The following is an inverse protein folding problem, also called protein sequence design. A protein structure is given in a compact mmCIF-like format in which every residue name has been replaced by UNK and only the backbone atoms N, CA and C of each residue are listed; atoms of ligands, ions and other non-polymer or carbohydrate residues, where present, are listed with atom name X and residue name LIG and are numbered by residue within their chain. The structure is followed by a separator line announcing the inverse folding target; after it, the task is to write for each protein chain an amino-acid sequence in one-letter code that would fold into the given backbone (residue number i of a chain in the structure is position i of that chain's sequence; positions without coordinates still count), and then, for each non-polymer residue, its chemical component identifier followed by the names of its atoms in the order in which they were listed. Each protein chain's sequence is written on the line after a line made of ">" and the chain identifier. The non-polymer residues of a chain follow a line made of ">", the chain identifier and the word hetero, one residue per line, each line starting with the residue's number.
data_IF_345096249599
#
_entry.id   IF_345096249599
#
_cell.length_a   1.000
_cell.length_b   1.000
_cell.length_c   1.000
_cell.angle_alpha   90.00
_cell.angle_beta   90.00
_cell.angle_gamma   90.00
#
_symmetry.space_group_name_H-M   'P 1'
#
loop_
_entity.id
_entity.type
_entity.pdbx_description
1 polymer ?
#
# COMPACT_ATOMS: atom_id res chain seq x y z
N UNK A 1 6.83 -6.22 15.46
CA UNK A 1 5.29 -5.18 14.83
C UNK A 1 5.45 -3.73 15.57
N UNK A 2 5.32 -2.66 14.33
CA UNK A 2 5.22 -1.07 14.53
C UNK A 2 3.56 -1.08 14.95
N UNK A 3 3.61 -0.04 16.38
CA UNK A 3 1.81 0.48 17.10
C UNK A 3 2.26 1.45 16.24
N UNK A 4 1.02 2.53 15.57
CA UNK A 4 1.31 3.89 15.35
C UNK A 4 -0.63 4.37 15.74
N UNK A 5 -0.57 4.88 17.31
CA UNK A 5 -1.37 5.17 18.53
C UNK A 5 -1.93 3.38 18.44
N UNK A 6 -3.55 3.28 18.25
CA UNK A 6 -3.81 2.11 17.98
C UNK A 6 -3.87 1.36 16.85
N UNK A 7 -3.31 1.89 15.62
CA UNK A 7 -2.90 1.07 14.15
C UNK A 7 -2.02 -0.12 14.50
N UNK A 8 -1.96 -1.22 14.42
CA UNK A 8 -0.77 -2.08 14.19
C UNK A 8 -0.26 -1.88 12.61
N UNK A 9 1.09 -2.10 12.26
CA UNK A 9 1.56 -2.13 10.96
C UNK A 9 2.26 -3.49 11.10
N UNK A 10 2.31 -4.53 10.34
CA UNK A 10 3.38 -5.43 10.04
C UNK A 10 3.04 -6.52 8.94
N UNK A 11 3.82 -7.51 9.44
CA UNK A 11 2.72 -9.02 8.04
C UNK A 11 1.90 -9.71 9.35
N UNK A 12 0.80 -10.60 8.33
CA UNK A 12 -0.30 -11.42 9.09
C UNK A 12 0.54 -11.80 10.52
N UNK A 13 1.97 -12.15 9.56
CA UNK A 13 2.06 -13.32 11.26
C UNK A 13 2.21 -12.64 12.87
N UNK A 14 2.17 -11.76 12.86
CA UNK A 14 1.78 -10.80 14.18
C UNK A 14 0.78 -10.29 14.46
N UNK A 15 -0.37 -10.87 13.64
CA UNK A 15 -1.71 -11.02 14.52
C UNK A 15 -1.99 -11.69 14.61
N UNK A 16 -2.48 -11.61 15.73
CA UNK A 16 -2.99 -12.59 17.01
C UNK A 16 -4.10 -12.65 17.71
N UNK A 17 -5.37 -12.55 17.09
CA UNK A 17 -6.35 -12.83 17.51
C UNK A 17 -6.87 -13.70 18.54
N UNK A 18 -7.69 -13.67 19.67
CA UNK A 18 -7.96 -14.15 20.58
C UNK A 18 -8.51 -16.11 19.98
N UNK A 19 -8.28 -16.81 20.70
CA UNK A 19 -8.98 -18.45 19.55
C UNK A 19 -11.03 -17.92 19.76
N UNK A 20 -11.62 -18.29 18.75
CA UNK A 20 -12.89 -18.11 19.20
C UNK A 20 -13.42 -18.94 17.72
N UNK A 21 -14.61 -18.80 17.25
CA UNK A 21 -15.41 -19.42 16.11
C UNK A 21 -14.87 -17.98 15.22
N UNK A 22 -14.45 -18.99 13.90
CA UNK A 22 -14.13 -18.36 12.78
C UNK A 22 -15.72 -18.16 11.88
N UNK A 23 -15.84 -17.57 11.15
CA UNK A 23 -17.33 -17.33 10.15
C UNK A 23 -16.30 -16.69 9.25
N UNK A 24 -16.06 -17.06 7.55
CA UNK A 24 -15.81 -16.90 6.57
C UNK A 24 -17.31 -16.26 5.57
N UNK A 25 -16.54 -15.03 5.20
CA UNK A 25 -17.93 -14.73 3.79
C UNK A 25 -16.97 -15.35 2.53
N UNK A 26 -18.04 -16.26 1.90
CA UNK A 26 -17.25 -16.95 0.67
C UNK A 26 -18.54 -16.60 -0.67
N UNK A 27 -18.13 -16.45 -1.84
CA UNK A 27 -18.57 -16.26 -3.24
C UNK A 27 -20.13 -17.05 -3.38
N UNK A 28 -21.17 -16.95 -3.51
CA UNK A 28 -22.23 -18.27 -3.66
C UNK A 28 -21.80 -18.70 -5.02
N UNK A 29 -22.02 -20.26 -5.04
CA UNK A 29 -22.09 -20.70 -6.18
C UNK A 29 -22.77 -20.16 -7.63
N UNK A 30 -23.75 -19.19 -7.20
CA UNK A 30 -24.41 -18.38 -7.88
C UNK A 30 -23.77 -17.34 -8.65
N UNK A 31 -22.69 -16.90 -7.94
CA UNK A 31 -22.18 -15.49 -7.95
C UNK A 31 -20.35 -16.09 -9.00
N UNK A 32 -20.03 -17.36 -8.01
CA UNK A 32 -19.15 -18.04 -8.81
C UNK A 32 -19.23 -18.55 -10.45
N UNK A 33 -20.87 -18.63 -10.62
CA UNK A 33 -21.39 -19.21 -12.35
C UNK A 33 -21.02 -17.98 -13.07
N UNK A 34 -21.90 -16.65 -12.74
CA UNK A 34 -21.90 -15.49 -13.03
C UNK A 34 -20.46 -15.04 -13.47
N UNK A 35 -19.47 -14.93 -12.18
CA UNK A 35 -18.47 -14.65 -12.75
C UNK A 35 -17.23 -15.36 -13.61
N UNK A 36 -17.55 -16.87 -13.72
CA UNK A 36 -17.60 -17.85 -15.10
C UNK A 36 -17.48 -17.48 -16.33
N UNK A 37 -18.91 -16.73 -16.31
CA UNK A 37 -20.04 -16.91 -17.49
C UNK A 37 -19.15 -15.02 -17.36
N UNK A 38 -18.85 -14.34 -17.21
CA UNK A 38 -18.35 -12.82 -17.00
C UNK A 38 -17.87 -12.47 -18.71
N UNK A 39 -18.54 -11.50 -19.54
CA UNK A 39 -17.89 -11.44 -21.05
C UNK A 39 -16.58 -10.10 -20.57
N UNK A 40 -15.45 -10.55 -21.68
CA UNK A 40 -14.46 -9.53 -21.61
C UNK A 40 -14.48 -7.87 -21.35
N UNK A 41 -14.31 -7.72 -20.23
CA UNK A 41 -14.68 -6.18 -20.38
C UNK A 41 -13.69 -5.32 -21.43
N UNK A 42 -14.79 -4.47 -22.07
CA UNK A 42 -13.95 -3.05 -22.85
C UNK A 42 -13.20 -2.14 -22.20
N UNK A 43 -13.25 -2.29 -20.41
CA UNK A 43 -12.65 -1.51 -19.83
C UNK A 43 -11.18 -1.88 -19.65
N UNK A 44 -9.80 -1.22 -19.97
CA UNK A 44 -8.87 -1.55 -19.87
C UNK A 44 -8.23 -1.88 -18.59
N UNK A 45 -7.11 -2.61 -18.62
CA UNK A 45 -6.37 -3.02 -17.37
C UNK A 45 -5.14 -1.78 -17.09
N UNK A 46 -5.34 -1.61 -15.82
CA UNK A 46 -4.48 0.02 -15.74
C UNK A 46 -3.10 -0.52 -15.80
N UNK A 47 -2.03 0.19 -15.90
CA UNK A 47 -0.58 -0.61 -15.60
C UNK A 47 -0.20 -1.03 -14.63
N UNK A 48 -0.61 -0.74 -13.21
CA UNK A 48 -0.36 -1.42 -11.97
C UNK A 48 -1.16 -2.88 -11.71
N UNK A 49 -2.55 -2.84 -12.11
CA UNK A 49 -2.77 -4.14 -12.45
C UNK A 49 -2.07 -4.80 -13.47
N UNK A 50 -1.56 -4.40 -14.63
CA UNK A 50 -1.08 -5.25 -15.42
C UNK A 50 0.27 -5.73 -15.28
N UNK A 51 1.15 -4.94 -14.28
CA UNK A 51 2.59 -5.60 -13.63
C UNK A 51 2.18 -6.26 -12.29
N UNK A 52 0.68 -6.31 -11.86
CA UNK A 52 0.91 -6.54 -10.70
C UNK A 52 0.63 -8.35 -11.01
N UNK A 53 -0.19 -8.61 -11.66
CA UNK A 53 -1.11 -9.75 -12.85
C UNK A 53 0.59 -10.94 -13.18
N UNK A 54 1.27 -9.95 -14.08
CA UNK A 54 2.08 -10.70 -14.70
C UNK A 54 3.21 -11.02 -13.28
N UNK A 55 3.30 -10.07 -12.37
CA UNK A 55 4.47 -10.84 -10.71
C UNK A 55 4.31 -12.03 -10.53
N UNK A 56 2.36 -12.03 -10.53
CA UNK A 56 2.42 -13.26 -9.63
C UNK A 56 1.69 -14.26 -10.76
N UNK A 57 1.83 -14.38 -11.89
CA UNK A 57 2.08 -15.16 -13.10
C UNK A 57 3.40 -15.45 -13.17
N UNK A 58 4.46 -14.99 -13.22
CA UNK A 58 5.50 -15.07 -13.07
C UNK A 58 6.11 -16.00 -12.27
N UNK A 59 5.88 -15.77 -10.61
CA UNK A 59 5.88 -15.93 -9.69
C UNK A 59 5.70 -17.46 -9.08
N UNK A 60 3.61 -17.55 -9.69
CA UNK A 60 3.77 -19.03 -9.71
C UNK A 60 4.25 -19.88 -10.53
N UNK A 61 4.41 -19.55 -12.08
CA UNK A 61 5.15 -20.32 -12.88
C UNK A 61 6.78 -21.04 -12.29
N UNK A 62 7.31 -20.39 -11.71
CA UNK A 62 8.14 -20.43 -10.87
C UNK A 62 8.12 -21.25 -9.39
N UNK A 63 6.71 -21.66 -9.00
CA UNK A 63 6.31 -22.72 -8.01
C UNK A 63 6.30 -21.78 -6.68
N UNK A 64 6.48 -20.40 -6.71
CA UNK A 64 6.58 -19.53 -5.39
C UNK A 64 4.55 -18.78 -5.39
N UNK A 65 4.48 -18.79 -4.25
CA UNK A 65 2.95 -18.26 -3.61
C UNK A 65 3.23 -16.49 -3.31
N UNK A 66 3.46 -15.91 -4.60
CA UNK A 66 4.12 -14.46 -4.23
C UNK A 66 3.16 -13.09 -2.99
N UNK A 67 3.85 -12.84 -2.48
CA UNK A 67 2.88 -11.06 -1.75
C UNK A 67 2.14 -10.59 -2.29
N UNK A 68 1.03 -10.62 -2.53
CA UNK A 68 -0.29 -10.03 -2.78
C UNK A 68 -1.46 -9.08 -2.39
N UNK A 69 -1.64 -9.77 -1.20
CA UNK A 69 -2.42 -9.48 -0.36
C UNK A 69 -2.50 -8.24 0.50
N UNK A 70 -3.14 -6.98 0.49
CA UNK A 70 -3.06 -6.06 2.14
C UNK A 70 -4.62 -6.67 2.59
N UNK A 71 -4.42 -6.61 3.93
CA UNK A 71 -4.75 -7.23 4.81
C UNK A 71 -5.18 -6.44 5.84
N UNK A 72 -6.77 -5.64 6.30
CA UNK A 72 -7.25 -4.88 7.55
C UNK A 72 -7.79 -5.97 8.54
N UNK A 73 -7.55 -5.26 9.74
CA UNK A 73 -8.25 -6.07 10.57
C UNK A 73 -8.94 -5.21 11.75
N UNK A 74 -9.81 -5.30 12.64
CA UNK A 74 -10.30 -4.58 13.71
C UNK A 74 -10.95 -5.43 14.73
N UNK A 75 -10.57 -5.30 16.30
CA UNK A 75 -11.44 -5.67 17.23
C UNK A 75 -12.75 -5.08 17.28
N UNK A 76 -13.87 -5.34 17.49
CA UNK A 76 -14.98 -4.88 17.93
C UNK A 76 -15.89 -5.35 18.82
N UNK A 77 -15.98 -4.35 20.08
CA UNK A 77 -16.58 -5.23 21.03
C UNK A 77 -18.00 -6.04 20.99
N UNK A 78 -18.39 -6.92 21.60
CA UNK A 78 -19.79 -7.46 20.95
C UNK A 78 -19.83 -9.16 20.56
N UNK A 79 -21.04 -9.61 20.61
CA UNK A 79 -20.94 -10.48 19.32
C UNK A 79 -21.26 -9.91 18.27
N UNK A 80 -21.21 -10.77 17.05
CA UNK A 80 -21.41 -9.89 15.31
C UNK A 80 -22.78 -10.63 15.59
N UNK A 81 -23.48 -9.98 14.92
CA UNK A 81 -24.95 -9.83 13.82
C UNK A 81 -24.40 -10.35 12.60
N UNK A 82 -24.40 -11.68 12.05
CA UNK A 82 -23.92 -12.31 10.98
C UNK A 82 -24.62 -11.98 10.02
N UNK A 83 -26.32 -11.58 10.22
CA UNK A 83 -27.13 -11.57 9.07
C UNK A 83 -26.69 -9.63 8.85
N UNK A 84 -26.20 -8.99 9.95
CA UNK A 84 -25.82 -7.39 9.45
C UNK A 84 -24.97 -7.88 8.87
N UNK A 85 -23.58 -8.35 9.21
CA UNK A 85 -22.16 -7.93 8.14
C UNK A 85 -22.27 -8.80 7.29
N UNK A 86 -23.13 -10.04 7.03
CA UNK A 86 -24.03 -10.33 5.72
C UNK A 86 -24.33 -9.42 4.83
N UNK A 87 -24.88 -8.41 5.24
CA UNK A 87 -25.44 -7.34 4.25
C UNK A 87 -24.35 -6.07 4.09
N UNK A 88 -23.28 -6.00 5.17
CA UNK A 88 -22.91 -5.15 5.13
C UNK A 88 -21.87 -5.12 4.58
N UNK A 89 -21.05 -6.61 4.24
CA UNK A 89 -20.20 -7.02 3.21
C UNK A 89 -20.73 -7.22 1.86
N UNK A 90 -21.66 -7.59 1.63
CA UNK A 90 -22.65 -7.30 0.07
C UNK A 90 -22.73 -6.28 -0.70
N UNK A 91 -23.55 -4.97 0.34
CA UNK A 91 -23.21 -3.98 0.09
C UNK A 91 -21.92 -2.74 -0.22
N UNK A 92 -20.77 -3.30 0.59
CA UNK A 92 -19.56 -3.00 0.46
C UNK A 92 -19.00 -3.04 -0.97
N UNK A 93 -19.24 -4.33 -1.36
CA UNK A 93 -18.23 -4.88 -2.92
C UNK A 93 -19.46 -4.51 -3.59
N UNK A 94 -20.65 -4.60 -3.71
CA UNK A 94 -21.13 -4.27 -4.81
C UNK A 94 -21.29 -2.73 -5.10
N UNK A 95 -20.77 -2.15 -3.92
CA UNK A 95 -20.49 -0.76 -4.20
C UNK A 95 -19.26 -0.21 -5.12
N UNK A 96 -18.32 -0.70 -4.99
CA UNK A 96 -17.04 -0.67 -5.36
C UNK A 96 -16.45 -1.35 -6.82
N UNK A 97 -16.83 -0.60 -8.23
CA UNK A 97 -17.09 -1.45 -9.29
C UNK A 97 -15.26 -2.43 -9.83
N UNK A 98 -14.15 -2.03 -8.88
CA UNK A 98 -13.39 -2.73 -9.47
C UNK A 98 -13.56 -4.62 -8.32
N UNK A 99 -14.23 -4.66 -7.94
CA UNK A 99 -14.60 -6.08 -7.10
C UNK A 99 -15.32 -7.01 -8.29
N UNK A 100 -15.70 -6.14 -9.52
CA UNK A 100 -16.27 -7.27 -10.09
C UNK A 100 -15.56 -7.92 -11.22
N UNK A 101 -14.40 -7.90 -11.25
CA UNK A 101 -13.22 -8.04 -12.31
C UNK A 101 -12.37 -8.71 -11.77
N UNK A 102 -12.26 -10.11 -12.18
CA UNK A 102 -10.53 -10.52 -12.60
C UNK A 102 -10.01 -10.56 -14.12
N UNK A 103 -9.17 -11.42 -14.32
CA UNK A 103 -8.61 -11.26 -15.11
C UNK A 103 -7.39 -12.90 -15.87
N UNK A 104 -7.49 -12.53 -16.97
CA UNK A 104 -6.96 -13.64 -17.66
C UNK A 104 -5.06 -12.58 -18.39
N UNK A 105 -4.61 -13.97 -18.16
CA UNK A 105 -2.95 -13.66 -18.45
C UNK A 105 -2.95 -14.40 -19.85
N UNK A 106 -2.71 -13.58 -20.96
CA UNK A 106 -2.73 -14.39 -22.47
C UNK A 106 -1.30 -14.55 -22.58
N UNK A 107 -0.56 -15.88 -23.80
CA UNK A 107 0.39 -16.02 -24.06
C UNK A 107 1.34 -15.02 -24.42
N UNK A 108 0.68 -13.41 -25.13
CA UNK A 108 2.02 -12.94 -25.64
C UNK A 108 1.92 -11.57 -24.48
N UNK A 109 1.66 -11.82 -23.11
CA UNK A 109 2.09 -10.93 -22.12
C UNK A 109 1.05 -9.96 -22.20
N UNK A 110 -0.35 -9.91 -22.30
CA UNK A 110 -1.65 -9.11 -22.11
C UNK A 110 -2.52 -9.58 -21.42
N UNK A 111 -2.50 -8.72 -20.36
CA UNK A 111 -3.77 -9.13 -19.43
C UNK A 111 -5.10 -8.77 -20.20
N UNK A 112 -6.20 -9.97 -19.85
CA UNK A 112 -7.68 -9.25 -20.17
C UNK A 112 -8.48 -9.43 -18.81
N UNK A 113 -9.03 -8.15 -18.86
CA UNK A 113 -9.97 -7.93 -17.93
C UNK A 113 -11.65 -8.98 -17.84
N UNK A 114 -11.74 -9.31 -17.43
CA UNK A 114 -13.28 -9.66 -17.18
C UNK A 114 -14.03 -9.51 -16.30
N UNK A 115 -14.93 -8.82 -16.07
CA UNK A 115 -16.04 -8.27 -15.38
C UNK A 115 -17.62 -8.81 -15.36
N UNK A 116 -18.06 -9.36 -14.36
CA UNK A 116 -19.42 -9.07 -13.55
C UNK A 116 -20.16 -7.75 -14.37
N UNK A 117 -21.40 -8.10 -14.89
CA UNK A 117 -22.27 -7.13 -15.31
C UNK A 117 -23.24 -6.24 -14.38
N UNK A 118 -23.78 -6.91 -13.59
CA UNK A 118 -24.90 -6.17 -12.78
C UNK A 118 -23.71 -6.35 -11.04
N UNK A 119 -23.45 -5.48 -10.48
CA UNK A 119 -23.47 -5.36 -9.08
C UNK A 119 -24.41 -6.21 -8.18
N UNK A 120 -25.91 -6.47 -8.76
CA UNK A 120 -25.99 -7.97 -7.61
C UNK A 120 -25.92 -8.99 -8.00
N UNK A 121 -25.38 -9.60 -8.88
CA UNK A 121 -24.32 -10.69 -8.85
C UNK A 121 -23.88 -11.13 -7.82
N UNK A 122 -23.03 -9.94 -7.36
CA UNK A 122 -21.94 -10.47 -6.14
C UNK A 122 -22.65 -10.63 -5.05
N UNK A 123 -22.47 -11.89 -4.46
CA UNK A 123 -22.81 -12.60 -3.46
C UNK A 123 -22.47 -13.28 -2.65
N UNK A 124 -21.94 -12.38 -1.50
CA UNK A 124 -21.16 -13.70 -0.16
C UNK A 124 -22.51 -14.06 0.67
N UNK A 125 -22.08 -15.63 1.02
CA UNK A 125 -22.97 -16.29 2.51
C UNK A 125 -21.68 -16.73 3.23
N UNK A 126 -21.94 -16.58 4.48
CA UNK A 126 -21.48 -16.56 6.04
C UNK A 126 -20.91 -18.18 5.96
N UNK A 127 -19.71 -18.37 6.18
CA UNK A 127 -19.74 -20.52 6.51
C UNK A 127 -18.77 -19.99 7.83
N UNK A 128 -19.24 -20.96 8.78
CA UNK A 128 -19.21 -20.97 10.05
C UNK A 128 -17.80 -22.43 9.62
N UNK A 129 -16.92 -22.70 9.91
CA UNK A 129 -15.73 -22.92 9.66
C UNK A 129 -15.17 -23.61 11.23
N UNK A 130 -15.80 -23.09 12.38
CA UNK A 130 -15.55 -24.13 13.58
C UNK A 130 -14.43 -22.92 14.53
N UNK A 131 -14.25 -23.33 15.81
CA UNK A 131 -13.45 -23.01 16.67
C UNK A 131 -11.82 -22.96 15.92
N UNK A 132 -10.86 -21.84 15.91
CA UNK A 132 -9.55 -21.56 15.82
C UNK A 132 -9.11 -20.92 16.43
N UNK A 133 -7.40 -20.96 16.44
CA UNK A 133 -6.43 -20.69 17.06
C UNK A 133 -6.23 -19.55 16.01
N UNK A 134 -5.16 -18.32 16.40
CA UNK A 134 -4.39 -17.81 15.83
C UNK A 134 -3.75 -18.19 14.44
N UNK A 135 -3.02 -19.22 14.37
CA UNK A 135 -1.93 -19.51 13.51
C UNK A 135 -3.07 -20.07 12.17
N UNK A 136 -4.18 -20.85 12.52
CA UNK A 136 -5.69 -21.56 11.83
C UNK A 136 -6.02 -20.46 11.13
N UNK A 137 -6.59 -19.32 11.98
CA UNK A 137 -7.21 -17.80 11.55
C UNK A 137 -6.49 -17.54 10.30
N UNK A 138 -5.10 -17.17 10.78
CA UNK A 138 -4.32 -16.27 9.25
C UNK A 138 -3.98 -17.38 8.03
N UNK A 139 -3.95 -18.79 8.37
CA UNK A 139 -3.86 -19.95 7.31
C UNK A 139 -5.50 -19.17 6.47
N UNK A 140 -6.69 -19.43 7.49
CA UNK A 140 -7.83 -19.09 6.27
C UNK A 140 -7.57 -18.15 5.59
N UNK A 141 -7.52 -16.73 6.49
CA UNK A 141 -7.15 -15.51 5.42
C UNK A 141 -6.35 -15.63 4.09
N UNK A 142 -5.56 -16.87 4.04
CA UNK A 142 -4.54 -16.40 2.89
C UNK A 142 -5.43 -17.16 1.97
N UNK A 143 -6.24 -18.06 2.19
CA UNK A 143 -7.00 -19.05 1.12
C UNK A 143 -7.75 -18.33 0.41
N UNK A 144 -7.32 -17.45 -0.72
CA UNK A 144 -8.40 -16.56 -1.52
C UNK A 144 -7.58 -17.19 -2.91
N UNK A 145 -8.30 -17.30 -4.11
CA UNK A 145 -7.25 -17.58 -5.41
C UNK A 145 -6.80 -16.26 -5.93
N UNK A 146 -5.78 -15.89 -6.61
CA UNK A 146 -5.32 -15.42 -7.03
C UNK A 146 -6.35 -14.54 -8.39
N UNK A 147 -5.56 -13.56 -8.86
CA UNK A 147 -6.50 -12.12 -9.29
C UNK A 147 -7.16 -12.80 -10.83
N UNK A 148 -6.66 -13.92 -11.14
CA UNK A 148 -6.36 -14.88 -12.78
C UNK A 148 -8.21 -15.94 -12.17
N UNK A 149 -8.61 -15.66 -11.17
CA UNK A 149 -9.85 -16.11 -10.25
C UNK A 149 -10.67 -15.26 -9.87
N UNK A 150 -11.80 -14.49 -10.17
CA UNK A 150 -12.81 -13.83 -9.37
C UNK A 150 -13.08 -14.24 -7.49
N UNK A 151 -12.79 -13.83 -6.98
CA UNK A 151 -12.82 -13.92 -5.70
C UNK A 151 -11.86 -13.28 -4.37
N UNK A 152 -10.88 -12.61 -5.17
CA UNK A 152 -9.32 -12.58 -4.88
C UNK A 152 -9.02 -12.07 -3.44
N UNK A 153 -10.41 -12.25 -2.91
CA UNK A 153 -10.37 -11.29 -1.67
C UNK A 153 -11.72 -11.83 -0.42
N UNK A 154 -11.02 -11.65 0.47
CA UNK A 154 -12.04 -12.84 1.91
C UNK A 154 -12.23 -11.64 3.24
N UNK A 155 -13.38 -11.83 3.64
CA UNK A 155 -13.84 -11.16 4.69
C UNK A 155 -14.16 -12.61 5.95
N UNK A 156 -14.00 -11.97 7.04
CA UNK A 156 -14.28 -12.87 8.49
C UNK A 156 -14.34 -12.49 9.33
N UNK A 157 -14.85 -13.16 10.37
CA UNK A 157 -14.72 -12.57 11.61
C UNK A 157 -14.21 -14.40 12.15
N UNK A 158 -13.09 -13.44 13.66
CA UNK A 158 -12.95 -14.60 14.51
C UNK A 158 -13.88 -14.24 15.81
N UNK A 159 -14.96 -15.03 16.45
CA UNK A 159 -15.59 -14.09 17.61
C UNK A 159 -15.03 -14.98 18.98
N UNK A 160 -14.65 -14.28 20.02
CA UNK A 160 -14.28 -14.87 21.09
C UNK A 160 -15.84 -14.35 21.70
N UNK A 161 -15.51 -14.24 23.65
CA UNK A 161 -16.72 -14.42 24.37
C UNK A 161 -17.16 -13.14 24.64
N UNK A 162 -16.48 -11.92 24.38
CA UNK A 162 -17.04 -10.82 24.67
C UNK A 162 -16.21 -9.52 23.27
N UNK A 163 -16.03 -10.13 22.12
CA UNK A 163 -15.93 -9.16 21.47
C UNK A 163 -15.55 -10.36 20.19
N UNK A 164 -15.63 -9.67 18.78
CA UNK A 164 -15.20 -10.62 17.69
C UNK A 164 -13.64 -9.57 16.65
N UNK A 165 -12.73 -10.28 16.06
CA UNK A 165 -11.95 -9.64 15.48
C UNK A 165 -11.95 -9.61 14.02
N UNK A 166 -12.60 -8.78 13.45
CA UNK A 166 -13.00 -8.48 11.55
C UNK A 166 -11.87 -8.22 11.13
N UNK A 167 -11.63 -9.20 9.56
CA UNK A 167 -10.78 -9.23 8.64
C UNK A 167 -11.58 -8.63 7.11
N UNK A 168 -10.68 -8.07 6.59
CA UNK A 168 -10.86 -7.99 4.98
C UNK A 168 -9.26 -8.10 4.77
N UNK A 169 -9.43 -9.13 4.17
CA UNK A 169 -7.97 -9.52 2.89
C UNK A 169 -8.52 -9.32 1.48
N UNK A 170 -7.49 -8.60 0.76
CA UNK A 170 -8.14 -8.30 -0.31
C UNK A 170 -6.64 -8.17 -1.09
N UNK A 171 -6.99 -8.68 -2.34
CA UNK A 171 -5.68 -8.83 -3.62
C UNK A 171 -5.21 -7.23 -4.14
N UNK A 172 -4.09 -7.18 -4.10
CA UNK A 172 -3.29 -5.89 -4.35
C UNK A 172 -3.96 -4.97 -5.48
N UNK A 173 -4.79 -5.92 -6.42
CA UNK A 173 -5.02 -5.39 -7.84
C UNK A 173 -6.39 -4.49 -7.60
N UNK A 174 -7.10 -5.10 -6.47
CA UNK A 174 -8.22 -4.11 -5.90
C UNK A 174 -7.88 -3.25 -5.33
N UNK A 175 -7.30 -2.67 -4.75
CA UNK A 175 -7.05 -1.45 -3.75
C UNK A 175 -5.51 -0.97 -3.66
N UNK A 176 -5.16 -0.01 -2.75
CA UNK A 176 -3.99 0.22 -2.58
C UNK A 176 -4.30 0.63 -0.98
N UNK A 177 -3.21 1.78 -0.29
CA UNK A 177 -3.36 1.88 0.57
C UNK A 177 -4.76 2.58 1.16
N UNK A 178 -5.18 3.20 0.43
CA UNK A 178 -6.89 4.34 0.71
C UNK A 178 -7.53 2.38 0.98
N UNK A 179 -7.45 1.44 0.64
CA UNK A 179 -8.58 0.50 0.96
C UNK A 179 -8.84 -0.05 2.53
N UNK A 180 -7.74 0.11 3.11
CA UNK A 180 -8.22 -0.09 4.58
C UNK A 180 -8.95 0.92 5.32
N UNK A 181 -8.55 2.17 4.86
CA UNK A 181 -9.06 3.40 5.27
C UNK A 181 -10.77 3.19 4.80
N UNK A 182 -11.01 2.73 3.87
CA UNK A 182 -12.61 2.61 3.31
C UNK A 182 -13.17 1.79 3.48
N UNK A 183 -12.59 0.35 3.55
CA UNK A 183 -13.56 -0.56 3.96
C UNK A 183 -13.59 -0.49 5.56
N UNK A 184 -12.73 0.33 6.64
CA UNK A 184 -13.11 0.18 8.02
C UNK A 184 -14.11 1.32 8.55
N UNK A 185 -14.25 2.69 7.43
CA UNK A 185 -14.93 3.46 6.89
C UNK A 185 -16.56 2.93 7.06
N UNK A 186 -16.44 2.53 5.68
CA UNK A 186 -17.38 2.09 4.84
C UNK A 186 -18.29 0.78 5.60
N UNK A 187 -17.46 -0.33 5.44
CA UNK A 187 -18.22 -1.92 5.99
C UNK A 187 -18.02 -1.86 7.28
N UNK A 188 -17.39 -1.24 8.39
CA UNK A 188 -17.63 -1.31 9.75
C UNK A 188 -19.11 -0.01 9.67
N UNK A 189 -19.11 0.79 9.18
CA UNK A 189 -20.04 2.12 9.04
C UNK A 189 -21.35 1.41 8.68
N UNK A 190 -21.50 0.95 7.64
CA UNK A 190 -22.97 -0.43 7.32
C UNK A 190 -23.28 -1.29 8.15
N UNK A 191 -22.64 -2.28 8.56
CA UNK A 191 -22.34 -2.68 10.02
C UNK A 191 -23.57 -2.20 10.88
N UNK A 192 -22.39 -1.12 11.61
CA UNK A 192 -23.26 0.07 13.04
C UNK A 192 -24.50 0.86 12.66
N UNK A 193 -24.63 0.66 11.29
CA UNK A 193 -25.81 1.45 11.29
C UNK A 193 -27.23 0.39 10.88
N UNK A 194 -27.07 -0.59 10.37
CA UNK A 194 -27.69 -2.13 10.63
C UNK A 194 -27.71 -2.44 11.49
N UNK A 195 -27.17 -2.86 12.81
CA UNK A 195 -27.27 -3.54 14.21
C UNK A 195 -28.01 -1.82 15.06
N UNK A 196 -27.53 -1.17 14.91
CA UNK A 196 -28.42 0.33 15.90
C UNK A 196 -29.04 0.94 15.14
N UNK A 197 -29.83 0.92 14.17
CA UNK A 197 -30.70 1.71 13.64
C UNK A 197 -32.07 0.46 12.89
N UNK A 198 -31.28 -0.81 12.50
CA UNK A 198 -32.04 -1.50 11.36
C UNK A 198 -31.84 -0.94 9.98
N UNK A 199 -31.34 0.05 9.56
CA UNK A 199 -31.26 0.88 8.51
C UNK A 199 -29.96 0.59 8.03
N UNK A 200 -29.79 0.53 6.38
CA UNK A 200 -28.20 0.69 5.26
C UNK A 200 -27.89 2.00 5.75
N UNK A 201 -26.83 2.09 5.99
CA UNK A 201 -26.10 3.18 5.98
C UNK A 201 -26.39 4.13 4.42
N UNK A 202 -26.25 5.42 4.73
CA UNK A 202 -27.07 6.31 3.55
C UNK A 202 -25.57 7.06 3.18
N UNK A 203 -24.60 6.09 2.44
CA UNK A 203 -23.61 6.95 1.67
C UNK A 203 -23.61 7.52 0.67
N UNK A 204 -22.69 8.62 0.28
CA UNK A 204 -22.84 9.25 -1.14
C UNK A 204 -22.50 8.09 -1.88
N UNK A 205 -22.58 8.59 -3.50
CA UNK A 205 -21.75 7.49 -4.38
C UNK A 205 -20.70 7.54 -4.55
N UNK A 206 -19.87 5.91 -4.49
CA UNK A 206 -18.69 6.16 -4.86
C UNK A 206 -18.16 6.49 -6.29
N UNK A 207 -16.97 6.86 -6.76
CA UNK A 207 -16.79 6.78 -7.84
C UNK A 207 -16.38 5.47 -8.39
N UNK A 208 -15.51 5.51 -9.62
CA UNK A 208 -15.32 4.61 -11.15
C UNK A 208 -14.25 4.56 -10.97
N UNK A 209 -13.27 2.88 -10.38
CA UNK A 209 -11.96 3.04 -11.27
C UNK A 209 -12.20 1.96 -12.43
N UNK A 210 -13.57 1.97 -13.00
CA UNK A 210 -13.50 1.62 -14.36
C UNK A 210 -12.76 2.60 -15.47
N UNK A 211 -13.26 4.05 -14.43
CA UNK A 211 -13.48 5.53 -15.55
C UNK A 211 -11.69 6.39 -14.86
N UNK A 212 -11.48 5.42 -14.53
CA UNK A 212 -9.81 5.86 -13.71
C UNK A 212 -9.29 4.98 -14.79
N UNK A 213 -9.41 3.78 -15.13
CA UNK A 213 -8.53 3.00 -16.21
C UNK A 213 -8.97 3.55 -17.62
N UNK A 214 -9.99 3.64 -18.25
CA UNK A 214 -10.39 4.59 -19.74
C UNK A 214 -9.64 5.68 -19.66
N UNK A 215 -9.68 6.79 -18.65
CA UNK A 215 -8.93 8.05 -18.50
C UNK A 215 -7.09 7.86 -18.09
N UNK A 216 -6.39 6.53 -17.56
CA UNK A 216 -5.18 6.25 -17.83
C UNK A 216 -5.02 5.97 -19.03
N UNK A 217 -5.49 5.22 -19.53
CA UNK A 217 -5.18 4.70 -21.32
C UNK A 217 -5.14 5.59 -22.02
N UNK A 218 -6.39 6.89 -21.84
CA UNK A 218 -6.55 7.71 -22.68
C UNK A 218 -5.39 8.57 -22.83
N UNK A 219 -5.14 9.01 -21.17
CA UNK A 219 -3.48 10.18 -21.15
C UNK A 219 -2.56 9.36 -21.71
N UNK A 220 -2.32 8.24 -21.71
CA UNK A 220 -1.13 7.01 -21.86
C UNK A 220 -0.97 6.93 -23.03
N UNK A 221 -1.89 6.86 -24.09
CA UNK A 221 -2.08 6.28 -25.48
C UNK A 221 -0.95 7.57 -26.53
N UNK A 222 -1.69 9.15 -25.49
CA UNK A 222 -1.44 10.01 -26.10
C UNK A 222 -0.26 10.66 -25.85
N UNK A 223 1.04 9.71 -24.92
CA UNK A 223 2.32 10.06 -24.44
C UNK A 223 3.21 9.63 -25.96
N UNK A 224 4.17 10.52 -25.74
CA UNK A 224 5.37 10.25 -26.92
C UNK A 224 6.83 10.64 -25.96
N UNK A 225 7.75 9.78 -26.66
CA UNK A 225 9.46 9.85 -26.13
C UNK A 225 9.84 11.44 -25.50
N UNK A 226 8.68 12.30 -26.67
CA UNK A 226 9.10 13.62 -26.59
C UNK A 226 8.13 14.67 -25.83
N UNK A 227 7.10 13.47 -24.64
CA UNK A 227 6.13 13.98 -23.54
C UNK A 227 7.18 14.36 -22.80
N UNK A 228 7.25 15.65 -21.89
CA UNK A 228 7.66 16.50 -20.88
C UNK A 228 7.81 15.37 -19.79
N UNK A 229 6.88 15.20 -19.35
CA UNK A 229 6.55 13.60 -18.46
C UNK A 229 7.41 12.80 -18.57
N UNK A 230 7.57 12.20 -19.82
CA UNK A 230 8.57 11.17 -19.96
C UNK A 230 10.02 11.26 -20.42
N UNK A 231 10.09 12.72 -20.76
CA UNK A 231 11.05 13.30 -20.51
C UNK A 231 12.19 13.48 -19.59
N UNK A 232 11.26 13.56 -18.36
CA UNK A 232 11.67 13.86 -16.74
C UNK A 232 11.71 12.83 -16.11
N UNK A 233 11.30 11.91 -16.83
CA UNK A 233 11.35 10.15 -15.99
C UNK A 233 12.33 9.20 -16.55
N UNK A 234 13.11 9.94 -18.12
CA UNK A 234 14.08 9.59 -18.80
C UNK A 234 15.45 9.84 -17.93
N UNK A 235 15.47 11.39 -17.85
CA UNK A 235 16.49 11.98 -17.68
C UNK A 235 16.76 10.84 -15.79
N UNK A 236 15.70 11.11 -15.02
CA UNK A 236 15.99 10.39 -14.02
C UNK A 236 16.59 8.97 -13.95
N UNK A 237 16.01 8.43 -14.49
CA UNK A 237 16.27 6.97 -15.20
C UNK A 237 17.79 7.05 -15.13
N UNK A 238 18.11 7.63 -16.78
CA UNK A 238 19.90 7.96 -17.41
C UNK A 238 20.55 8.69 -16.11
N UNK A 239 20.07 9.63 -15.42
CA UNK A 239 21.29 9.84 -14.61
C UNK A 239 21.20 9.00 -12.93
N UNK A 240 20.54 7.77 -13.28
CA UNK A 240 20.45 6.80 -12.14
C UNK A 240 21.02 5.66 -13.29
N UNK A 241 22.04 5.29 -14.08
CA UNK A 241 22.91 4.06 -14.59
C UNK A 241 21.60 3.39 -15.93
N UNK A 242 20.75 4.43 -16.10
CA UNK A 242 19.58 3.89 -16.92
C UNK A 242 18.38 3.50 -16.39
N UNK A 243 18.13 3.17 -15.41
CA UNK A 243 17.19 2.60 -14.40
C UNK A 243 16.31 3.21 -13.00
N UNK A 244 15.88 2.37 -12.53
CA UNK A 244 15.59 2.94 -10.92
C UNK A 244 15.77 2.41 -9.85
N UNK A 245 16.17 3.75 -8.81
CA UNK A 245 17.38 3.00 -7.85
C UNK A 245 17.23 2.14 -7.26
N UNK A 246 18.11 1.49 -6.50
CA UNK A 246 18.26 0.26 -5.30
C UNK A 246 18.62 0.90 -4.53
N UNK A 247 18.86 -0.16 -3.74
CA UNK A 247 18.63 -0.04 -1.77
C UNK A 247 20.35 0.09 -2.07
N UNK A 248 20.88 0.77 -0.84
CA UNK A 248 22.07 1.21 -0.74
C UNK A 248 23.18 0.10 0.09
N UNK A 249 22.29 -0.72 0.30
CA UNK A 249 22.81 -2.06 1.28
C UNK A 249 22.45 -3.23 0.55
N UNK A 250 23.38 -4.13 0.88
CA UNK A 250 23.13 -5.72 0.25
C UNK A 250 21.69 -6.47 0.97
N UNK A 251 21.29 -6.76 -0.05
CA UNK A 251 20.15 -7.61 0.40
C UNK A 251 19.57 -9.08 0.06
N UNK A 252 20.79 -9.83 0.25
CA UNK A 252 20.99 -11.26 0.09
C UNK A 252 21.05 -11.35 -1.52
N UNK A 253 20.94 -13.03 -2.12
CA UNK A 253 21.21 -12.79 -3.13
C UNK A 253 19.57 -13.02 -3.74
N UNK A 254 19.30 -12.20 -5.01
CA UNK A 254 18.00 -11.78 -5.53
C UNK A 254 17.64 -13.11 -6.11
N UNK A 255 18.64 -14.30 -6.27
CA UNK A 255 17.64 -15.04 -6.69
C UNK A 255 16.78 -16.55 -5.99
N UNK A 256 17.48 -15.87 -4.67
CA UNK A 256 16.72 -16.87 -3.65
C UNK A 256 15.58 -15.91 -3.32
N UNK A 257 14.32 -16.73 -3.45
CA UNK A 257 13.26 -15.94 -3.02
C UNK A 257 13.04 -16.55 -1.23
N UNK A 258 12.59 -15.02 -0.56
CA UNK A 258 12.07 -15.24 0.51
C UNK A 258 11.09 -14.70 1.17
N UNK A 259 10.35 -15.10 2.23
CA UNK A 259 9.15 -14.52 2.41
C UNK A 259 9.94 -13.14 3.44
N UNK A 260 8.52 -12.42 3.02
CA UNK A 260 8.74 -10.76 3.55
C UNK A 260 8.38 -11.11 5.12
N UNK A 261 9.09 -9.98 5.80
CA UNK A 261 9.29 -9.39 6.82
C UNK A 261 9.25 -8.43 6.86
N UNK A 262 8.50 -7.55 8.12
CA UNK A 262 8.47 -6.13 8.60
C UNK A 262 9.20 -5.62 10.01
N UNK A 263 10.38 -4.90 10.04
CA UNK A 263 10.85 -4.47 11.26
C UNK A 263 10.62 -3.00 11.11
N UNK A 264 10.14 -2.07 12.41
CA UNK A 264 9.85 -1.18 12.70
C UNK A 264 10.63 -0.24 13.93
N UNK A 265 10.70 1.11 14.48
CA UNK A 265 11.51 1.15 15.12
C UNK A 265 11.02 3.13 15.43
N UNK A 266 10.58 3.62 16.45
CA UNK A 266 10.54 5.15 16.39
C UNK A 266 11.86 5.63 16.13
N UNK A 267 11.87 6.79 14.96
CA UNK A 267 13.29 7.17 14.90
C UNK A 267 13.47 8.45 15.78
N UNK A 268 12.11 8.91 16.10
CA UNK A 268 11.96 10.50 16.59
C UNK A 268 10.92 10.55 17.63
N UNK A 269 11.45 10.85 19.35
CA UNK A 269 9.78 10.84 19.80
C UNK A 269 8.66 12.02 19.64
N UNK A 270 8.24 12.19 20.39
CA UNK A 270 6.94 13.09 20.24
C UNK A 270 7.67 15.18 19.97
N UNK A 271 8.55 15.11 21.02
CA UNK A 271 9.39 16.25 21.23
C UNK A 271 10.68 16.25 20.37
N UNK A 272 10.99 15.59 20.07
CA UNK A 272 12.13 15.08 18.55
C UNK A 272 11.63 15.67 17.39
N UNK A 273 10.44 15.03 16.90
CA UNK A 273 9.43 15.29 15.89
C UNK A 273 8.98 16.77 15.84
N UNK A 274 8.90 17.77 16.89
CA UNK A 274 8.25 18.56 16.91
C UNK A 274 9.51 19.51 16.57
N UNK A 275 10.64 19.08 16.96
CA UNK A 275 11.57 20.32 16.80
C UNK A 275 12.57 19.65 15.10
N UNK A 276 12.22 18.49 15.06
CA UNK A 276 12.57 18.28 13.64
C UNK A 276 11.54 19.34 12.88
N UNK A 277 10.35 18.92 13.03
CA UNK A 277 9.89 20.21 12.04
C UNK A 277 9.41 21.59 11.94
N UNK A 278 10.24 21.85 13.10
CA UNK A 278 10.67 23.10 13.49
C UNK A 278 11.85 23.42 12.56
N UNK A 279 12.82 22.85 12.22
CA UNK A 279 14.05 23.07 11.59
C UNK A 279 13.42 22.85 10.10
N UNK A 280 13.04 21.75 9.70
CA UNK A 280 12.04 22.28 8.27
C UNK A 280 11.61 23.39 8.13
N UNK A 281 10.97 23.59 8.50
CA UNK A 281 10.10 25.44 8.49
C UNK A 281 10.86 26.24 8.47
N UNK A 282 12.15 25.90 9.41
CA UNK A 282 13.21 27.16 9.59
C UNK A 282 14.16 27.39 8.21
N UNK A 283 13.61 26.46 7.23
CA UNK A 283 14.90 26.47 5.91
C UNK A 283 13.33 26.49 5.03
N UNK A 284 12.23 26.83 5.28
CA UNK A 284 10.68 26.88 4.74
C UNK A 284 10.65 26.00 4.11
N UNK A 285 10.95 24.52 3.93
CA UNK A 285 10.31 23.46 4.02
C UNK A 285 9.66 22.87 4.52
N UNK A 286 8.50 21.74 4.07
CA UNK A 286 7.76 20.94 4.94
C UNK A 286 8.71 19.72 5.28
N UNK A 287 7.86 18.95 6.30
CA UNK A 287 8.36 17.73 6.85
C UNK A 287 8.82 16.60 6.18
N UNK A 288 7.87 16.14 4.71
CA UNK A 288 8.63 15.20 3.80
C UNK A 288 10.08 15.81 3.26
N UNK A 289 9.88 16.99 3.14
CA UNK A 289 11.48 17.68 2.05
C UNK A 289 12.36 17.21 3.56
N UNK A 290 12.46 17.65 4.45
CA UNK A 290 13.47 16.95 5.39
C UNK A 290 13.13 15.46 5.72
N UNK A 291 12.69 14.83 5.74
CA UNK A 291 13.07 13.17 5.50
C UNK A 291 13.41 12.71 4.39
N UNK A 292 13.25 13.84 3.18
CA UNK A 292 14.14 13.15 1.86
C UNK A 292 15.72 13.50 1.59
N UNK A 293 15.78 14.46 2.46
CA UNK A 293 16.87 15.39 2.57
C UNK A 293 17.67 13.89 3.65
N UNK A 294 17.62 14.01 4.70
CA UNK A 294 17.90 12.77 6.00
C UNK A 294 18.04 11.58 5.15
N UNK A 295 17.09 11.02 4.11
CA UNK A 295 17.11 9.48 3.15
C UNK A 295 18.37 9.56 2.08
N UNK A 296 18.62 11.23 1.95
CA UNK A 296 19.91 11.45 0.83
C UNK A 296 21.37 11.51 1.68
N UNK A 297 21.03 11.87 2.84
CA UNK A 297 22.69 12.24 3.76
C UNK A 297 22.54 10.34 4.31
N UNK A 298 21.68 9.67 4.29
CA UNK A 298 21.96 8.55 4.83
C UNK A 298 22.62 7.56 3.97
N UNK A 299 21.86 7.58 2.38
CA UNK A 299 22.60 7.02 1.24
C UNK A 299 24.02 7.34 0.69
N UNK A 300 24.34 9.06 1.18
CA UNK A 300 25.26 9.26 0.69
C UNK A 300 26.65 8.52 1.95
N UNK A 301 26.18 8.40 2.87
CA UNK A 301 27.11 7.77 4.03
C UNK A 301 27.17 6.74 3.77
N UNK A 302 26.52 5.84 3.18
CA UNK A 302 26.84 4.53 2.68
C UNK A 302 27.36 4.18 1.43
N UNK A 303 27.18 4.88 0.27
CA UNK A 303 27.01 4.98 -0.88
C UNK A 303 28.66 6.04 -1.44
N UNK A 304 28.88 6.74 -1.09
CA UNK A 304 29.15 8.25 -1.48
C UNK A 304 28.57 8.83 -2.38
N UNK A 305 27.68 8.37 -3.11
CA UNK A 305 26.75 9.12 -3.80
C UNK A 305 26.67 10.91 -3.81
N UNK A 306 26.88 11.62 -4.95
CA UNK A 306 26.35 13.22 -4.79
C UNK A 306 25.16 13.63 -5.20
N UNK A 307 24.55 12.63 -5.67
CA UNK A 307 22.97 12.48 -5.67
C UNK A 307 22.20 11.89 -5.36
N UNK A 308 21.17 11.67 -4.55
CA UNK A 308 20.21 10.57 -4.17
C UNK A 308 18.94 10.44 -5.61
N UNK A 309 19.07 9.25 -5.87
CA UNK A 309 17.55 8.88 -6.85
C UNK A 309 16.94 8.38 -5.67
N UNK A 310 15.48 8.73 -5.26
CA UNK A 310 14.08 7.36 -4.55
C UNK A 310 12.94 8.15 -5.21
N UNK A 311 12.19 7.21 -4.84
CA UNK A 311 10.54 6.99 -5.33
C UNK A 311 9.99 7.13 -4.00
N UNK A 312 8.88 7.86 -4.21
CA UNK A 312 7.50 7.80 -3.14
C UNK A 312 6.33 7.31 -4.39
N UNK A 313 5.35 6.79 -3.46
CA UNK A 313 4.18 6.76 -4.12
C UNK A 313 3.06 8.16 -3.72
N UNK A 314 2.03 8.12 -4.88
CA UNK A 314 1.18 9.21 -4.82
C UNK A 314 0.12 8.75 -5.18
N UNK A 315 -1.09 9.05 -3.87
CA UNK A 315 -2.73 8.90 -4.97
C UNK A 315 -2.89 9.76 -5.96
N UNK A 316 -3.38 9.34 -6.76
CA UNK A 316 -3.59 10.05 -8.12
C UNK A 316 -4.93 10.23 -8.31
N UNK A 317 -5.91 9.79 -7.47
CA UNK A 317 -7.30 10.64 -7.10
C UNK A 317 -7.67 11.98 -6.75
N UNK A 318 -8.64 12.67 -7.89
CA UNK A 318 -8.96 13.90 -8.01
C UNK A 318 -10.05 14.26 -7.91
N UNK A 319 -10.95 13.35 -7.67
CA UNK A 319 -12.86 14.01 -7.36
C UNK A 319 -12.56 13.97 -5.78
N UNK A 320 -13.43 14.42 -5.34
CA UNK A 320 -14.09 13.82 -3.88
C UNK A 320 -15.14 13.03 -3.95
N UNK A 321 -15.53 12.23 -4.83
CA UNK A 321 -16.03 10.56 -4.68
C UNK A 321 -14.92 9.59 -5.03
N UNK A 322 -13.85 9.96 -6.01
CA UNK A 322 -12.75 9.30 -6.00
C UNK A 322 -12.08 9.21 -4.56
N UNK A 323 -12.01 10.01 -3.69
CA UNK A 323 -11.53 9.27 -2.38
C UNK A 323 -12.01 8.72 -1.37
N UNK A 324 -13.54 8.06 -1.97
CA UNK A 324 -14.13 6.90 -1.38
C UNK A 324 -14.13 5.67 -2.27
N UNK A 325 -13.51 5.57 -3.29
CA UNK A 325 -13.42 4.58 -4.00
C UNK A 325 -12.51 3.35 -3.99
N UNK A 326 -12.74 2.32 -4.05
CA UNK A 326 -11.78 0.88 -4.39
C UNK A 326 -11.33 1.47 -5.28
N UNK A 327 -9.79 0.88 -5.59
CA UNK A 327 -9.42 0.96 -6.89
C UNK A 327 -7.39 0.81 -6.62
N UNK A 328 -6.76 0.68 -7.34
CA UNK A 328 -4.88 1.00 -7.48
C UNK A 328 -5.00 2.47 -7.93
N UNK A 329 -5.07 3.74 -7.68
CA UNK A 329 -4.59 5.01 -8.02
C UNK A 329 -3.51 5.17 -7.46
N UNK A 330 -2.53 4.37 -7.59
CA UNK A 330 -1.53 4.88 -7.00
C UNK A 330 -0.33 4.94 -8.22
N UNK A 331 0.79 6.55 -8.25
CA UNK A 331 1.34 6.59 -8.91
C UNK A 331 2.95 6.68 -8.64
N UNK A 332 3.88 6.54 -8.42
CA UNK A 332 4.99 6.91 -8.27
C UNK A 332 6.34 8.54 -8.43
N UNK A 333 6.47 8.96 -8.09
CA UNK A 333 7.03 10.45 -8.02
C UNK A 333 8.85 10.27 -7.92
N UNK A 334 9.24 10.23 -8.81
CA UNK A 334 10.65 10.18 -8.54
C UNK A 334 11.38 11.19 -7.79
N UNK A 335 12.12 11.05 -6.99
CA UNK A 335 12.71 12.23 -6.05
C UNK A 335 14.38 11.88 -6.32
N UNK A 336 14.78 13.71 -6.35
CA UNK A 336 16.26 13.76 -6.96
C UNK A 336 16.57 14.77 -5.83
N UNK A 337 18.12 14.62 -5.11
CA UNK A 337 18.85 15.16 -3.98
C UNK A 337 19.60 15.60 -4.38
N UNK A 338 20.57 16.56 -4.68
CA UNK A 338 22.14 17.31 -4.74
C UNK A 338 22.44 16.74 -3.07
N UNK A 339 23.26 16.10 -2.65
CA UNK A 339 23.67 15.88 -1.24
C UNK A 339 25.16 16.24 -1.20
N UNK A 340 25.97 15.83 -2.31
CA UNK A 340 27.56 16.02 -1.93
C UNK A 340 27.50 17.37 -1.62
N UNK A 341 28.06 17.72 -0.43
CA UNK A 341 28.84 18.94 0.30
C UNK A 341 27.03 20.36 0.73
N UNK A 342 26.65 19.24 0.88
CA UNK A 342 25.19 20.72 1.23
C UNK A 342 24.98 20.53 2.30
N UNK A 343 24.23 21.80 3.25
CA UNK A 343 23.29 21.88 4.71
C UNK A 343 22.34 21.51 4.20
N UNK A 344 21.67 20.69 5.33
CA UNK A 344 20.18 20.36 5.99
C UNK A 344 19.49 21.03 4.97
N UNK A 345 19.42 22.23 4.92
CA UNK A 345 18.38 23.23 4.27
C UNK A 345 18.33 23.32 2.52
N UNK A 346 19.45 23.33 2.61
CA UNK A 346 19.76 23.10 0.67
C UNK A 346 19.18 21.46 0.31
N UNK A 347 19.58 20.60 1.22
CA UNK A 347 19.13 19.24 0.94
C UNK A 347 17.63 18.97 1.34
N UNK A 348 17.15 19.56 2.28
CA UNK A 348 15.55 19.92 2.85
C UNK A 348 14.97 20.56 1.56
N UNK A 349 15.02 21.58 1.23
CA UNK A 349 14.73 22.76 -0.16
C UNK A 349 14.82 21.67 -1.38
N UNK A 350 15.53 20.78 -1.94
CA UNK A 350 15.96 20.43 -3.17
C UNK A 350 15.19 19.23 -3.21
N UNK A 351 15.00 18.49 -2.18
CA UNK A 351 14.21 17.22 -1.94
C UNK A 351 12.60 17.66 -2.07
N UNK A 352 12.35 18.58 -1.35
CA UNK A 352 10.69 19.11 -1.40
C UNK A 352 10.55 19.85 -3.18
N UNK A 353 11.35 20.50 -3.53
CA UNK A 353 11.65 20.92 -5.04
C UNK A 353 11.00 19.82 -6.01
N UNK A 354 11.58 18.95 -5.70
CA UNK A 354 11.49 17.52 -6.46
C UNK A 354 10.58 16.41 -6.53
N UNK A 355 10.18 16.29 -4.95
CA UNK A 355 8.85 15.82 -4.53
C UNK A 355 7.48 16.84 -5.30
N UNK A 356 7.55 18.21 -5.51
CA UNK A 356 6.62 19.38 -5.46
C UNK A 356 6.13 19.12 -7.51
N UNK A 357 7.47 19.01 -7.69
CA UNK A 357 7.52 19.53 -9.56
C UNK A 357 7.26 17.65 -10.02
N UNK A 358 7.52 17.01 -9.38
CA UNK A 358 7.31 15.51 -9.50
C UNK A 358 5.71 14.87 -9.54
N UNK A 359 4.87 15.38 -8.87
CA UNK A 359 3.41 15.01 -8.47
C UNK A 359 2.91 15.21 -9.83
N UNK A 360 3.07 15.49 -10.98
CA UNK A 360 2.19 15.51 -12.17
C UNK A 360 3.01 13.71 -12.64
N UNK A 361 3.89 13.73 -12.63
CA UNK A 361 5.24 12.66 -13.06
C UNK A 361 3.99 11.25 -12.67
N UNK A 362 3.12 11.48 -11.45
CA UNK A 362 2.62 9.81 -10.57
C UNK A 362 1.51 9.08 -11.90
N UNK A 363 1.15 10.19 -12.62
CA UNK A 363 0.06 9.94 -13.21
C UNK A 363 0.96 8.98 -15.36
N UNK A 364 2.14 8.98 -15.40
CA UNK A 364 2.64 8.53 -16.04
C UNK A 364 3.58 7.42 -15.51
N UNK A 365 2.80 5.89 -15.75
CA UNK A 365 3.27 5.11 -15.39
C UNK A 365 4.87 4.19 -15.91
N UNK A 366 6.02 4.22 -15.27
CA UNK A 366 7.46 3.74 -15.07
C UNK A 366 7.20 2.96 -16.27
N UNK A 367 6.78 1.92 -16.14
CA UNK A 367 6.35 1.13 -17.52
C UNK A 367 5.79 1.35 -18.81
N UNK A 368 5.59 2.34 -18.87
CA UNK A 368 4.91 3.03 -20.11
C UNK A 368 6.31 3.94 -20.36
N UNK A 369 7.33 4.54 -19.72
CA UNK A 369 8.09 4.88 -20.18
C UNK A 369 9.16 3.73 -20.86
N UNK A 370 9.35 2.93 -20.23
CA UNK A 370 9.87 2.25 -20.83
C UNK A 370 9.47 1.47 -22.10
N UNK A 371 8.20 1.53 -22.46
CA UNK A 371 7.78 0.69 -24.15
C UNK A 371 8.43 2.49 -24.91
N UNK A 372 8.23 3.35 -23.94
CA UNK A 372 8.29 4.55 -25.26
C UNK A 372 9.94 4.41 -25.49
N UNK A 373 10.98 4.39 -24.15
CA UNK A 373 12.14 4.38 -24.28
C UNK A 373 13.13 3.02 -24.00
N UNK A 374 12.94 2.42 -24.88
CA UNK A 374 13.70 0.84 -24.92
C UNK A 374 14.66 0.37 -24.71
N UNK A 375 15.61 1.57 -24.51
CA UNK A 375 16.97 1.50 -24.32
C UNK A 375 17.09 1.77 -22.57
N UNK A 376 16.17 2.04 -22.00
CA UNK A 376 16.45 2.30 -20.68
C UNK A 376 16.31 0.68 -20.01
N UNK A 377 17.23 0.25 -18.91
CA UNK A 377 17.11 -1.18 -18.55
C UNK A 377 15.75 -1.36 -17.51
N UNK A 378 14.90 -2.66 -17.26
CA UNK A 378 13.96 -2.82 -16.81
C UNK A 378 14.47 -2.59 -15.23
N UNK A 379 13.19 -2.13 -14.11
CA UNK A 379 13.98 -2.04 -12.82
C UNK A 379 14.09 -3.61 -12.32
N UNK A 380 14.69 -3.36 -11.46
CA UNK A 380 15.08 -5.00 -10.43
C UNK A 380 13.66 -4.86 -9.57
N UNK A 381 13.29 -5.88 -9.16
CA UNK A 381 11.92 -6.25 -8.65
C UNK A 381 11.77 -5.30 -6.92
N UNK A 382 13.09 -5.36 -6.15
CA UNK A 382 13.85 -4.68 -5.42
C UNK A 382 13.95 -3.47 -5.26
N UNK A 383 13.72 -2.34 -5.93
CA UNK A 383 13.87 -1.28 -6.17
C UNK A 383 12.64 -0.54 -5.12
N UNK A 384 13.51 0.52 -3.81
CA UNK A 384 12.85 0.96 -2.72
C UNK A 384 11.97 2.09 -3.32
N UNK A 385 10.43 1.78 -2.25
CA UNK A 385 9.69 2.90 -2.09
C UNK A 385 9.90 3.46 -0.91
N UNK A 386 9.56 4.66 -1.00
CA UNK A 386 9.27 5.33 0.50
C UNK A 386 8.16 6.21 0.40
N UNK A 387 7.47 5.38 1.37
CA UNK A 387 5.76 6.07 2.00
C UNK A 387 6.00 6.91 2.77
N UNK A 388 5.08 8.13 2.55
CA UNK A 388 5.03 8.83 4.08
C UNK A 388 3.45 8.95 4.54
N UNK A 389 3.49 8.61 5.38
CA UNK A 389 2.28 8.76 5.89
C UNK A 389 1.98 9.80 7.47
N UNK A 390 0.99 10.63 7.26
CA UNK A 390 0.68 11.21 8.10
C UNK A 390 -0.42 11.01 8.55
N UNK A 391 -0.49 10.68 9.69
CA UNK A 391 -1.73 10.19 11.13
C UNK A 391 -2.89 11.45 11.39
N UNK A 392 -2.50 12.43 11.11
CA UNK A 392 -3.69 13.79 10.91
C UNK A 392 -4.08 13.95 9.45
N UNK A 393 -3.65 13.35 8.69
CA UNK A 393 -3.97 13.35 7.19
C UNK A 393 -5.30 12.52 7.07
N UNK A 394 -6.44 12.96 6.30
CA UNK A 394 -7.36 11.82 5.82
C UNK A 394 -6.55 10.71 4.72
N UNK A 395 -6.67 9.57 4.61
CA UNK A 395 -7.96 8.98 5.46
C UNK A 395 -7.46 8.73 7.20
N UNK A 396 -6.01 8.37 7.24
CA UNK A 396 -5.36 7.89 8.42
C UNK A 396 -6.30 8.80 9.63
N UNK A 397 -6.27 10.08 9.62
CA UNK A 397 -6.96 10.92 10.92
C UNK A 397 -8.76 9.79 11.02
N UNK A 398 -9.48 9.81 10.38
CA UNK A 398 -10.65 9.80 10.45
C UNK A 398 -11.13 8.54 10.98
N UNK A 399 -9.95 6.91 10.51
CA UNK A 399 -10.33 5.81 11.17
C UNK A 399 -9.20 5.52 12.21
N UNK A 400 -8.35 6.56 12.65
CA UNK A 400 -7.68 6.77 14.04
C UNK A 400 -8.77 7.08 15.20
N UNK A 401 -9.97 8.43 14.46
CA UNK A 401 -11.02 8.91 15.76
C UNK A 401 -11.82 7.84 15.85
N UNK A 402 -12.15 7.22 14.77
CA UNK A 402 -13.53 6.01 15.11
C UNK A 402 -12.92 4.94 16.17
N UNK A 403 -11.24 4.55 16.03
CA UNK A 403 -10.76 3.71 17.05
C UNK A 403 -10.76 4.37 18.51
N UNK A 404 -10.91 5.74 18.19
CA UNK A 404 -10.75 7.00 20.03
C UNK A 404 -12.16 6.98 19.74
N UNK A 405 -13.34 6.54 19.38
CA UNK A 405 -14.39 6.57 19.87
C UNK A 405 -14.78 5.40 20.23
N UNK A 406 -14.26 4.57 20.33
CA UNK A 406 -14.13 2.59 20.75
C UNK A 406 -15.58 2.09 19.67
N UNK A 407 -15.63 2.64 18.98
CA UNK A 407 -16.19 1.97 17.73
C UNK A 407 -15.56 0.41 17.06
N UNK A 408 -13.78 0.26 17.31
CA UNK A 408 -13.30 -0.54 17.04
C UNK A 408 -12.09 -0.65 17.94
N UNK A 409 -11.24 -1.84 18.01
CA UNK A 409 -9.81 -1.39 19.06
C UNK A 409 -9.08 -2.54 18.34
N UNK A 410 -7.63 -2.59 18.81
CA UNK A 410 -6.42 -3.20 17.73
C UNK A 410 -6.71 -3.14 16.12
N UNK A 411 -6.83 -1.97 15.73
CA UNK A 411 -6.65 -1.90 14.14
C UNK A 411 -5.28 -2.41 13.43
N UNK A 412 -5.51 -3.04 12.75
CA UNK A 412 -4.25 -3.72 11.80
C UNK A 412 -4.06 -3.25 10.54
N UNK A 413 -3.15 -3.43 10.15
CA UNK A 413 -2.31 -3.26 8.63
C UNK A 413 -1.86 -4.18 8.60
N UNK A 414 -2.00 -5.50 7.59
CA UNK A 414 -0.41 -6.66 7.48
C UNK A 414 -0.47 -6.44 5.46
N UNK A 415 0.34 -6.73 5.86
CA UNK A 415 1.02 -7.75 4.44
C UNK A 415 0.90 -9.19 4.42
N UNK A 416 0.38 -9.91 3.54
CA UNK A 416 0.70 -11.31 3.82
C UNK A 416 1.71 -12.07 4.24
N UNK A 417 2.94 -11.53 4.19
CA UNK A 417 3.70 -11.97 4.90
C UNK A 417 4.67 -13.33 3.56
N UNK A 418 3.82 -13.67 2.45
CA UNK A 418 4.23 -14.23 1.41
C UNK A 418 5.49 -13.98 1.03
N UNK A 419 6.04 -14.88 -0.09
CA UNK A 419 7.06 -14.52 -1.15
C UNK A 419 7.30 -13.03 -1.68
N UNK A 420 8.26 -12.29 -1.38
CA UNK A 420 8.33 -11.16 -1.83
C UNK A 420 9.96 -10.65 -2.12
N UNK A 421 9.82 -10.12 -3.27
CA UNK A 421 11.49 -9.34 -3.30
C UNK A 421 11.40 -7.46 -3.17
N UNK A 422 10.23 -7.39 -2.51
CA UNK A 422 9.68 -6.02 -2.57
C UNK A 422 10.51 -5.61 -1.15
N UNK A 423 11.13 -4.32 -1.53
CA UNK A 423 11.12 -3.17 -0.61
C UNK A 423 10.43 -2.37 -0.06
N UNK A 424 10.13 -2.10 0.45
CA UNK A 424 9.07 -0.78 0.75
C UNK A 424 9.24 -0.26 2.47
N UNK A 425 9.89 0.94 2.28
CA UNK A 425 10.16 2.29 3.42
C UNK A 425 8.81 2.88 3.57
N UNK A 426 8.21 2.44 5.34
CA UNK A 426 7.60 3.26 5.68
C UNK A 426 7.59 4.47 7.00
N UNK A 427 7.36 5.86 6.33
CA UNK A 427 7.73 6.49 7.69
C UNK A 427 6.48 7.41 8.18
N UNK A 428 5.93 7.22 9.59
CA UNK A 428 4.69 7.56 9.79
C UNK A 428 5.11 8.94 10.70
N UNK A 429 4.40 9.61 10.50
CA UNK A 429 4.04 10.98 11.97
C UNK A 429 2.76 11.00 12.34
N UNK A 430 3.03 10.66 13.94
CA UNK A 430 1.90 10.49 14.72
C UNK A 430 1.92 10.79 16.07
N UNK A 431 1.30 11.28 16.77
CA UNK A 431 1.24 11.91 17.74
C UNK A 431 2.53 11.83 18.65
N UNK A 432 2.64 10.41 18.86
CA UNK A 432 3.80 9.73 19.54
C UNK A 432 5.29 10.11 19.06
N UNK A 433 5.56 10.71 17.75
CA UNK A 433 6.60 10.79 17.28
C UNK A 433 6.27 10.56 15.80
N UNK A 434 7.57 10.10 15.37
CA UNK A 434 8.05 9.61 13.96
C UNK A 434 8.31 7.80 13.57
N UNK A 435 7.86 7.30 13.28
CA UNK A 435 8.47 5.75 12.92
C UNK A 435 8.60 5.41 11.47
N UNK A 436 9.79 4.90 11.82
CA UNK A 436 10.09 3.84 10.26
C UNK A 436 9.92 2.66 10.39
N UNK A 437 9.23 1.69 9.51
CA UNK A 437 8.99 0.50 8.90
C UNK A 437 9.49 -0.13 7.66
N UNK A 438 10.57 -1.07 7.56
CA UNK A 438 10.44 -1.68 6.45
C UNK A 438 10.17 -3.06 6.13
N UNK A 439 9.42 -3.66 5.17
CA UNK A 439 8.99 -4.32 4.24
C UNK A 439 10.34 -4.57 3.89
N UNK A 440 10.50 -5.94 4.05
CA UNK A 440 11.79 -6.87 2.75
C UNK A 440 12.02 -8.30 3.15
N UNK A 441 12.60 -8.29 2.42
CA UNK A 441 12.71 -10.33 1.87
C UNK A 441 13.85 -10.80 3.02
N UNK A 442 13.28 -11.69 4.14
CA UNK A 442 13.67 -11.90 5.12
C UNK A 442 15.19 -12.71 5.15
N UNK A 443 15.96 -12.63 4.92
CA UNK A 443 17.16 -13.68 5.10
C UNK A 443 18.40 -12.36 6.50
N UNK A 444 18.93 -13.50 6.49
CA UNK A 444 20.15 -12.76 7.55
C UNK A 444 21.21 -11.18 6.98
N UNK A 445 21.29 -11.42 5.89
CA UNK A 445 21.65 -10.62 5.04
C UNK A 445 21.08 -9.03 4.93
N UNK A 446 19.50 -9.16 4.73
CA UNK A 446 18.26 -7.96 4.27
C UNK A 446 18.56 -7.36 6.05
N UNK A 447 18.13 -8.20 6.92
CA UNK A 447 18.02 -7.88 8.48
C UNK A 447 19.02 -7.07 8.68
N UNK A 448 20.15 -7.59 8.47
CA UNK A 448 21.45 -6.91 9.02
C UNK A 448 21.11 -5.36 8.28
N UNK A 449 20.78 -5.24 7.28
CA UNK A 449 21.04 -4.11 6.27
C UNK A 449 19.77 -3.21 6.85
N UNK A 450 18.78 -3.88 6.72
CA UNK A 450 17.77 -3.07 6.94
C UNK A 450 17.75 -1.83 8.56
N UNK A 451 18.49 -3.05 9.54
CA UNK A 451 18.70 -2.74 10.64
C UNK A 451 19.61 -1.24 10.56
N UNK A 452 20.37 -1.55 9.79
CA UNK A 452 21.69 -0.73 9.72
C UNK A 452 21.29 0.78 9.75
N UNK A 453 20.32 0.48 8.16
CA UNK A 453 19.63 1.90 7.77
C UNK A 453 18.68 2.45 8.46
N UNK A 454 17.69 1.74 9.14
CA UNK A 454 16.89 2.42 10.51
C UNK A 454 17.32 3.23 11.61
N UNK A 455 18.89 2.47 12.03
CA UNK A 455 19.44 2.94 12.86
C UNK A 455 20.41 4.08 12.07
N UNK A 456 20.89 4.36 11.20
CA UNK A 456 21.41 5.24 10.25
C UNK A 456 20.14 6.61 10.50
N UNK A 457 18.89 6.68 9.80
CA UNK A 457 17.90 7.50 9.69
C UNK A 457 17.62 8.18 10.91
N UNK A 458 17.88 7.12 11.61
CA UNK A 458 17.15 7.68 13.23
C UNK A 458 18.22 8.87 13.66
N UNK A 459 19.60 8.35 13.97
CA UNK A 459 20.96 9.29 14.12
C UNK A 459 20.75 10.32 13.28
N UNK A 460 20.58 10.58 11.79
CA UNK A 460 20.50 11.42 10.83
C UNK A 460 19.11 12.66 11.24
N UNK A 461 18.16 11.60 11.70
CA UNK A 461 16.98 12.84 12.14
C UNK A 461 17.08 13.35 13.43
N UNK A 462 17.65 12.72 14.44
CA UNK A 462 17.90 13.38 15.52
C UNK A 462 18.60 14.48 15.43
N UNK A 463 19.79 13.91 14.52
CA UNK A 463 20.99 15.49 14.55
C UNK A 463 20.20 16.58 14.41
N UNK A 464 19.30 16.43 13.04
CA UNK A 464 18.37 17.39 12.94
C UNK A 464 17.64 18.00 13.86
N UNK A 465 16.96 16.69 14.49
CA UNK A 465 16.19 17.88 15.48
C UNK A 465 16.94 18.18 16.42
N UNK A 466 17.78 17.91 16.88
CA UNK A 466 19.00 18.84 17.68
C UNK A 466 19.88 19.80 17.49
N UNK A 467 19.10 20.46 16.62
CA UNK A 467 20.00 21.78 15.75
C UNK A 467 21.12 21.30 15.09
N UNK A 468 21.39 20.10 15.09
CA UNK A 468 22.65 20.02 13.65
C UNK A 468 22.74 20.22 12.80
N UNK A 469 23.20 21.05 12.17
CA UNK A 469 23.56 21.23 10.31
C UNK A 469 24.61 20.14 10.01
N UNK A 470 24.59 19.12 8.83
CA UNK A 470 25.32 18.35 8.35
C UNK A 470 25.95 19.54 7.24
N UNK A 471 25.64 20.62 7.41
CA UNK A 471 26.92 21.29 6.41
C UNK A 471 28.27 22.06 7.03
N UNK A 472 28.95 22.47 6.29
CA UNK A 472 30.56 22.50 6.47
C UNK A 472 30.62 23.40 7.45
N UNK A 473 31.60 22.34 8.63
CA UNK A 473 32.01 22.91 9.29
C UNK A 473 33.83 23.89 8.41
#
# INVERSE_FOLDING_TARGET
>A
MLRIGKIAFSTLNDWAPRPGVLTSWRPTTAAMKKAREAPVSPVPVSFMQAQHIRGIYEQEAAGLDYSRQIIATCEVPGHCDISAMTEAINAFLRRHDTYRSWFDYVGDGRVVRHKIAEPADIELEPINQGEVIADEARKHILEVPTPMEWGCFSFGIVQSDDHFDFYASVDHVHGDAALIGITMLEAHGMYSSLTLSGQPLALPAAGSFDDFCIQELEFTSNLTVDSPEVRAWIEFAENNNGTLPEFPLPLGNPLEPCVADMVGEMIMDADQTARFEAACAAVGTRFVGGLFACQAKVEHEFTGAATYYGLTPRDTRRTSDGFTTQGWFTGLVPITVPIAATSFGEAAWAAQNSFDSGLNLARVPYYRVLELAPWLDRPRPNFPVSNFLHGGAAPLNSVLAAADMGYSNNIGMYSDGRYSYQLTIYMFRHEAGTSMSVLFPDNPVARKSVDRYIAAMKSVCEQVADGGNWGRR
#
